data_IF_160763940527
#
_entry.id   IF_160763940527
#
_cell.length_a   1.000
_cell.length_b   1.000
_cell.length_c   1.000
_cell.angle_alpha   90.00
_cell.angle_beta   90.00
_cell.angle_gamma   90.00
#
_symmetry.space_group_name_H-M   'P 1'
#
loop_
_entity.id
_entity.type
_entity.pdbx_description
1 polymer ?
#
# COMPACT_ATOMS: atom_id res chain seq x y z
N UNK A 1 13.80 -1.95 -6.68
CA UNK A 1 13.94 -2.57 -4.78
C UNK A 1 13.23 -1.02 -3.62
N UNK A 2 14.35 -0.43 -4.02
CA UNK A 2 14.21 0.70 -3.02
C UNK A 2 13.49 1.65 -3.68
N UNK A 3 13.05 1.72 -5.15
CA UNK A 3 11.57 2.96 -4.94
C UNK A 3 10.29 2.77 -4.19
N UNK A 4 10.16 1.19 -4.26
CA UNK A 4 8.68 0.47 -4.36
C UNK A 4 8.75 0.67 -2.35
N UNK A 5 9.64 0.62 -1.66
CA UNK A 5 10.06 1.00 -0.28
C UNK A 5 9.61 2.18 -0.14
N UNK A 6 10.15 3.38 -0.76
CA UNK A 6 9.83 4.73 -0.44
C UNK A 6 8.67 4.98 -1.07
N UNK A 7 7.62 4.65 -2.08
CA UNK A 7 6.28 4.41 -2.63
C UNK A 7 5.36 4.06 -1.65
N UNK A 8 6.00 3.23 -0.33
CA UNK A 8 4.67 2.64 0.93
C UNK A 8 5.15 4.10 1.81
N UNK A 9 6.45 4.26 2.24
CA UNK A 9 6.26 5.61 2.67
C UNK A 9 5.64 6.97 2.13
N UNK A 10 5.77 7.23 1.33
CA UNK A 10 5.40 8.09 0.40
C UNK A 10 3.68 8.11 0.42
N UNK A 11 3.44 7.28 -0.20
CA UNK A 11 1.88 7.16 -0.16
C UNK A 11 1.25 7.10 0.79
N UNK A 12 1.89 6.42 2.18
CA UNK A 12 1.41 6.30 3.57
C UNK A 12 0.99 7.58 4.43
N UNK A 13 2.25 8.47 4.09
CA UNK A 13 2.07 10.20 4.67
C UNK A 13 1.87 11.31 3.72
N UNK A 14 1.84 10.93 2.53
CA UNK A 14 1.47 11.93 1.46
C UNK A 14 0.90 11.87 0.19
N UNK A 15 -0.09 10.80 0.13
CA UNK A 15 -0.50 10.04 -0.76
C UNK A 15 -1.61 11.34 -1.14
N UNK A 16 -2.02 12.03 -0.68
CA UNK A 16 -3.29 13.21 -0.81
C UNK A 16 -2.59 14.67 -2.03
N UNK A 17 -0.86 14.34 -2.24
CA UNK A 17 -0.56 15.51 -2.38
C UNK A 17 -0.14 14.81 -4.10
N UNK A 18 -0.04 13.36 -3.74
CA UNK A 18 -0.02 12.86 -5.24
C UNK A 18 -0.32 13.57 -6.31
N UNK A 19 -0.23 13.55 -7.42
CA UNK A 19 -0.64 14.18 -9.00
C UNK A 19 -0.77 13.11 -9.98
N UNK A 20 0.19 12.67 -10.86
CA UNK A 20 0.42 12.10 -11.80
C UNK A 20 2.11 11.93 -11.94
N UNK A 21 3.11 12.69 -11.77
CA UNK A 21 4.34 12.07 -11.54
C UNK A 21 4.72 11.30 -10.43
N UNK A 22 5.42 10.22 -10.60
CA UNK A 22 5.72 9.49 -8.94
C UNK A 22 7.11 10.16 -8.66
N UNK A 23 8.08 10.19 -10.27
CA UNK A 23 9.22 11.01 -9.58
C UNK A 23 9.26 12.38 -8.78
N UNK A 24 8.35 12.99 -9.53
CA UNK A 24 8.34 14.17 -8.92
C UNK A 24 8.15 14.09 -7.29
N UNK A 25 7.05 13.11 -7.25
CA UNK A 25 6.32 12.55 -5.71
C UNK A 25 7.95 12.27 -4.96
N UNK A 26 8.11 10.97 -4.97
CA UNK A 26 8.97 10.64 -4.47
C UNK A 26 10.32 11.75 -4.37
N UNK A 27 10.79 12.47 -5.40
CA UNK A 27 11.99 13.71 -4.90
C UNK A 27 10.97 14.57 -3.86
N UNK A 28 9.83 15.34 -3.84
CA UNK A 28 9.38 16.18 -3.10
C UNK A 28 9.35 15.19 -1.45
N UNK A 29 8.73 13.91 -1.39
CA UNK A 29 8.68 13.71 -0.12
C UNK A 29 10.30 13.45 0.47
N UNK A 30 11.50 12.93 -0.13
CA UNK A 30 12.84 12.64 0.32
C UNK A 30 13.22 14.01 0.75
N UNK A 31 12.91 15.22 -0.17
CA UNK A 31 13.23 16.56 -0.03
C UNK A 31 12.70 16.96 1.23
N UNK A 32 11.66 16.70 1.47
CA UNK A 32 11.16 16.48 3.03
C UNK A 32 11.60 15.89 4.15
N UNK A 33 11.64 14.85 4.06
CA UNK A 33 12.38 14.14 5.03
C UNK A 33 13.68 14.10 5.50
N UNK A 34 14.85 14.55 4.12
CA UNK A 34 15.80 15.50 4.60
C UNK A 34 15.86 17.11 5.82
N UNK A 35 14.84 17.28 5.69
CA UNK A 35 14.37 18.32 6.10
C UNK A 35 14.09 17.98 7.74
N UNK A 36 13.46 17.53 8.04
CA UNK A 36 13.13 16.82 8.92
C UNK A 36 12.41 15.07 9.59
N UNK A 37 13.31 14.45 9.69
CA UNK A 37 13.05 12.95 10.07
C UNK A 37 12.80 12.77 11.27
N UNK A 38 11.61 13.30 11.99
CA UNK A 38 11.38 13.10 13.47
C UNK A 38 10.92 11.54 13.47
N UNK A 39 10.15 11.03 12.63
CA UNK A 39 9.25 9.52 12.74
C UNK A 39 10.31 8.57 12.05
N UNK A 40 11.28 8.28 11.63
CA UNK A 40 11.73 7.35 11.67
C UNK A 40 11.17 5.79 12.13
N UNK A 41 11.44 5.41 13.34
CA UNK A 41 11.24 4.64 14.28
C UNK A 41 9.97 4.07 14.40
N UNK A 42 9.21 5.25 14.19
CA UNK A 42 7.56 4.70 14.14
C UNK A 42 7.57 4.24 12.46
N UNK A 43 7.70 5.06 11.44
CA UNK A 43 7.79 4.28 10.29
C UNK A 43 8.23 3.17 10.21
N UNK A 44 9.87 2.48 10.48
CA UNK A 44 9.94 1.40 10.55
C UNK A 44 9.36 0.61 11.35
N UNK A 45 8.84 0.89 12.09
CA UNK A 45 7.80 -0.27 13.24
C UNK A 45 6.78 -0.37 12.45
N UNK A 46 6.00 0.31 11.61
CA UNK A 46 4.97 0.26 10.94
C UNK A 46 4.97 -0.45 9.51
N UNK A 47 6.72 -0.18 8.86
CA UNK A 47 6.56 -0.92 7.93
C UNK A 47 6.91 -2.69 8.26
N UNK A 48 7.97 -2.41 8.94
CA UNK A 48 8.01 -4.13 9.55
C UNK A 48 6.84 -4.71 10.08
N UNK A 49 5.62 -4.25 10.77
CA UNK A 49 4.43 -5.44 11.68
C UNK A 49 3.78 -4.93 9.80
N UNK A 50 3.51 -4.01 9.21
CA UNK A 50 2.54 -4.47 7.92
C UNK A 50 3.62 -5.59 6.70
N UNK A 51 4.90 -5.67 6.60
CA UNK A 51 5.09 -6.71 6.32
C UNK A 51 4.93 -8.19 6.99
N UNK A 52 5.09 -8.12 8.22
CA UNK A 52 4.89 -9.37 8.88
C UNK A 52 3.33 -9.64 8.89
N UNK A 53 2.18 -9.16 8.94
CA UNK A 53 1.16 -9.16 8.38
C UNK A 53 0.83 -9.90 7.09
N UNK A 54 1.25 -9.26 6.19
CA UNK A 54 1.56 -9.81 4.81
C UNK A 54 1.85 -10.98 4.81
N UNK A 55 3.07 -11.01 5.11
CA UNK A 55 3.96 -12.71 5.14
C UNK A 55 3.28 -13.64 5.42
N UNK A 56 2.35 -13.08 7.06
CA UNK A 56 1.66 -14.55 7.75
C UNK A 56 0.38 -14.81 7.17
N UNK A 57 -0.18 -13.40 6.46
CA UNK A 57 -1.64 -13.74 5.53
C UNK A 57 -1.73 -14.03 4.65
N UNK A 58 -0.57 -14.40 4.27
CA UNK A 58 -0.41 -14.32 2.19
C UNK A 58 1.03 -14.94 1.62
N UNK A 59 0.54 -16.42 2.02
CA UNK A 59 1.67 -17.43 2.07
C UNK A 59 2.50 -17.06 0.30
N UNK A 60 1.46 -17.12 -0.61
CA UNK A 60 1.63 -16.87 -2.16
C UNK A 60 2.20 -15.70 -2.54
N UNK A 61 2.36 -14.58 -1.10
CA UNK A 61 2.55 -13.05 -1.82
C UNK A 61 1.37 -12.31 -1.98
N UNK A 62 1.31 -11.06 -2.47
CA UNK A 62 0.47 -9.96 -2.83
C UNK A 62 0.35 -10.71 -4.26
N UNK A 63 -0.36 -11.70 -4.45
CA UNK A 63 -1.09 -12.18 -5.98
C UNK A 63 -2.37 -12.24 -6.28
N UNK A 64 -2.44 -12.32 -7.40
CA UNK A 64 -3.77 -12.86 -7.74
C UNK A 64 -4.51 -14.32 -8.04
N UNK A 65 -5.42 -15.11 -8.05
CA UNK A 65 -5.64 -16.20 -7.47
C UNK A 65 -5.04 -16.88 -9.21
N UNK A 66 -5.93 -15.99 -10.64
CA UNK A 66 -5.59 -16.61 -11.66
C UNK A 66 -3.53 -16.58 -11.82
N UNK A 67 -3.16 -15.71 -11.15
CA UNK A 67 -1.57 -15.34 -11.44
C UNK A 67 -0.68 -15.75 -10.25
N UNK A 68 -0.92 -16.73 -9.66
CA UNK A 68 -0.22 -16.76 -8.36
C UNK A 68 1.73 -16.89 -8.54
N UNK A 69 2.15 -16.18 -10.04
CA UNK A 69 3.86 -16.40 -10.09
C UNK A 69 4.54 -14.86 -10.26
N UNK A 70 3.42 -14.31 -10.24
CA UNK A 70 3.54 -12.31 -10.33
C UNK A 70 2.96 -11.63 -9.56
N UNK A 71 3.15 -10.48 -8.63
CA UNK A 71 2.96 -9.57 -7.92
C UNK A 71 2.85 -8.27 -8.46
N UNK A 72 1.67 -8.20 -8.93
CA UNK A 72 1.59 -6.76 -9.57
C UNK A 72 1.47 -5.64 -9.01
N UNK A 73 2.19 -4.80 -9.46
CA UNK A 73 2.86 -3.25 -8.50
C UNK A 73 1.53 -2.41 -7.91
N UNK A 74 0.46 -2.28 -8.75
CA UNK A 74 0.00 -1.56 -8.01
C UNK A 74 -1.04 -2.16 -7.18
N UNK A 75 -1.35 -3.47 -6.96
CA UNK A 75 -1.89 -4.22 -6.23
C UNK A 75 -1.27 -4.28 -4.89
N UNK A 76 0.43 -4.53 -5.27
CA UNK A 76 1.24 -4.41 -4.09
C UNK A 76 1.37 -3.08 -3.03
N UNK A 77 1.02 -1.96 -3.85
CA UNK A 77 0.67 -0.49 -3.50
C UNK A 77 -0.26 -0.39 -2.65
N UNK A 78 -1.77 -0.66 -3.14
CA UNK A 78 -2.86 -1.16 -2.56
C UNK A 78 -3.30 -1.59 -1.06
N UNK A 79 -2.35 -2.24 -1.06
CA UNK A 79 -2.76 -3.73 -0.20
C UNK A 79 -1.38 -3.61 0.61
N UNK A 80 -0.53 -3.01 0.38
CA UNK A 80 0.93 -2.72 1.85
C UNK A 80 0.24 -1.34 2.32
N UNK A 81 0.01 -0.72 1.24
CA UNK A 81 -0.54 0.81 2.19
C UNK A 81 -1.82 1.23 2.93
N UNK A 82 -2.82 0.13 2.16
CA UNK A 82 -4.36 -0.04 2.81
C UNK A 82 -4.07 -0.95 4.18
N UNK A 83 -3.16 -1.71 4.39
CA UNK A 83 -2.80 -2.56 5.72
C UNK A 83 -2.30 -2.04 6.56
N UNK A 84 -1.35 -1.20 6.50
CA UNK A 84 -0.59 0.29 7.09
C UNK A 84 -1.59 1.14 7.60
N UNK A 85 -2.43 1.69 7.04
CA UNK A 85 -3.51 2.73 7.67
C UNK A 85 -4.49 1.34 8.55
N UNK A 86 -5.08 0.94 8.08
CA UNK A 86 -5.75 -0.23 9.35
C UNK A 86 -4.32 -0.26 11.03
N UNK A 87 -3.27 -0.96 10.70
CA UNK A 87 -2.27 -0.89 11.52
C UNK A 87 -2.52 0.36 12.29
N UNK A 88 -1.94 1.51 11.46
CA UNK A 88 -1.83 2.93 12.36
C UNK A 88 -2.93 3.50 12.57
N UNK A 89 -4.32 3.18 12.49
CA UNK A 89 -5.64 3.31 13.60
C UNK A 89 -5.78 2.49 14.77
N UNK A 90 -4.55 1.90 14.92
CA UNK A 90 -4.87 0.78 16.05
C UNK A 90 -5.66 -0.24 16.52
N UNK A 91 -6.42 -0.62 14.63
CA UNK A 91 -7.26 -1.77 14.71
C UNK A 91 -6.47 -3.14 14.33
N UNK A 92 -7.37 -3.84 14.63
CA UNK A 92 -6.79 -5.56 13.75
C UNK A 92 -7.01 -5.54 12.06
N UNK A 93 -5.90 -6.29 11.80
CA UNK A 93 -6.54 -6.56 10.33
C UNK A 93 -6.97 -8.32 10.01
N UNK A 94 -8.03 -8.01 9.42
CA UNK A 94 -9.03 -9.06 9.36
C UNK A 94 -8.15 -10.24 8.21
N UNK A 95 -7.46 -11.06 8.54
CA UNK A 95 -6.57 -11.84 7.28
C UNK A 95 -7.52 -12.36 6.60
N UNK A 96 -8.76 -13.10 7.09
CA UNK A 96 -9.74 -13.51 5.67
C UNK A 96 -9.96 -12.63 4.57
N UNK A 97 -10.58 -11.54 5.38
CA UNK A 97 -11.13 -10.54 3.93
C UNK A 97 -9.89 -9.80 3.70
N UNK A 98 -8.45 -9.96 4.19
CA UNK A 98 -6.76 -9.38 3.29
C UNK A 98 -7.01 -10.43 2.42
N UNK A 99 -7.21 -12.15 2.71
CA UNK A 99 -6.92 -13.01 1.57
C UNK A 99 -8.40 -12.73 0.36
N UNK A 100 -9.33 -12.53 0.89
CA UNK A 100 -10.61 -12.33 0.00
C UNK A 100 -10.23 -10.84 -1.29
N UNK A 101 -9.80 -9.84 -0.57
CA UNK A 101 -9.76 -8.96 -1.50
C UNK A 101 -8.99 -8.80 -2.69
N UNK A 102 -7.96 -9.85 -2.35
CA UNK A 102 -6.55 -10.11 -3.46
C UNK A 102 -7.22 -10.65 -4.87
N UNK A 103 -8.54 -10.95 -4.69
CA UNK A 103 -9.74 -10.99 -5.97
C UNK A 103 -10.78 -10.17 -6.26
N UNK A 104 -10.96 -9.51 -5.11
CA UNK A 104 -12.24 -8.15 -5.26
C UNK A 104 -12.09 -7.60 -6.78
N UNK A 105 -13.08 -7.74 -7.08
CA UNK A 105 -13.56 -7.07 -8.40
C UNK A 105 -13.58 -5.43 -8.83
N UNK A 106 -13.69 -4.72 -7.57
CA UNK A 106 -13.13 -3.33 -7.50
C UNK A 106 -12.28 -2.95 -7.64
N UNK A 107 -11.42 -3.93 -6.81
CA UNK A 107 -9.76 -3.93 -6.90
C UNK A 107 -9.05 -4.49 -7.60
N UNK A 108 -9.68 -5.17 -8.63
CA UNK A 108 -9.12 -5.46 -9.96
C UNK A 108 -9.32 -4.21 -10.88
N UNK A 109 -10.50 -3.46 -11.16
CA UNK A 109 -10.59 -2.38 -11.99
C UNK A 109 -9.67 -1.52 -11.53
N UNK A 110 -9.69 -0.84 -10.15
CA UNK A 110 -8.98 -0.32 -9.87
C UNK A 110 -7.33 -0.01 -9.58
N UNK A 111 -6.57 -1.83 -9.85
CA UNK A 111 -5.33 -2.24 -10.33
C UNK A 111 -5.10 -2.30 -11.58
N UNK A 112 -6.12 -1.99 -12.55
CA UNK A 112 -5.68 -2.29 -14.01
C UNK A 112 -5.76 -1.15 -14.79
N UNK A 113 -5.08 -1.10 -16.01
CA UNK A 113 -5.07 -0.17 -16.78
C UNK A 113 -4.16 0.86 -16.77
N UNK A 114 -2.83 0.43 -16.05
CA UNK A 114 -1.57 1.35 -16.37
C UNK A 114 -1.78 2.94 -15.22
N UNK A 115 -3.12 3.23 -15.33
CA UNK A 115 -2.99 5.22 -15.16
C UNK A 115 -2.97 5.41 -14.07
N UNK A 116 -1.92 5.50 -13.37
CA UNK A 116 -1.33 6.07 -11.78
C UNK A 116 -2.09 7.67 -11.44
N UNK A 117 -3.23 7.84 -11.62
CA UNK A 117 -3.96 9.03 -11.32
C UNK A 117 -4.51 9.47 -9.92
N UNK A 118 -4.07 10.53 -9.26
CA UNK A 118 -4.46 10.55 -7.77
C UNK A 118 -5.84 9.60 -6.96
N UNK A 119 -6.98 10.08 -7.75
CA UNK A 119 -8.59 9.17 -7.57
C UNK A 119 -8.15 7.86 -7.62
N UNK A 120 -7.54 7.47 -8.34
CA UNK A 120 -7.50 5.99 -8.69
C UNK A 120 -6.16 5.07 -7.14
N UNK A 121 -5.32 6.34 -6.98
CA UNK A 121 -4.51 5.78 -5.90
C UNK A 121 -5.06 5.68 -4.31
N UNK A 122 -5.57 6.74 -4.78
CA UNK A 122 -7.27 6.77 -3.37
C UNK A 122 -7.81 5.50 -3.26
N UNK A 123 -9.00 5.73 -4.23
CA UNK A 123 -9.75 4.37 -4.30
C UNK A 123 -8.77 3.42 -4.14
N UNK A 124 -7.78 2.32 -4.96
CA UNK A 124 -7.06 1.48 -4.85
C UNK A 124 -6.92 0.89 -3.00
N UNK A 125 -6.72 1.81 -2.84
CA UNK A 125 -5.77 1.81 -1.55
C UNK A 125 -7.35 1.65 0.06
N UNK A 126 -8.20 2.88 -0.57
CA UNK A 126 -10.01 2.94 0.57
C UNK A 126 -9.84 1.70 0.47
N UNK A 127 -10.47 0.79 -0.90
CA UNK A 127 -10.96 -0.57 -1.09
C UNK A 127 -10.23 -1.54 -0.29
N UNK A 128 -9.13 -1.75 0.21
CA UNK A 128 -8.25 -2.26 0.80
C UNK A 128 -8.30 -2.60 2.74
N UNK A 129 -8.12 -0.94 2.90
CA UNK A 129 -8.16 -0.49 4.00
C UNK A 129 -9.89 -1.13 4.34
N UNK A 130 -10.62 -0.80 3.78
CA UNK A 130 -12.17 -0.93 4.15
C UNK A 130 -12.70 -2.32 4.33
N UNK A 131 -12.00 -2.85 3.35
CA UNK A 131 -11.96 -4.31 3.46
C UNK A 131 -11.12 -5.30 4.96
N UNK A 132 -10.41 -4.53 4.99
CA UNK A 132 -9.18 -5.32 6.25
C UNK A 132 -9.59 -4.62 7.37
N UNK A 133 -10.30 -3.85 7.80
CA UNK A 133 -10.83 -3.74 9.14
C UNK A 133 -11.72 -4.23 9.53
N UNK A 134 -11.17 -4.41 11.02
CA UNK A 134 -11.95 -5.36 11.89
C UNK A 134 -13.39 -4.73 12.16
#
# INVERSE_FOLDING_TARGET
MEEIVLKFFAYFECRSDFKHSVKEFLNTYMENKTKKFKNKKALSELFDNTMDVLSGALPDGVVRSERKNTTPLLLFEAVSVGVADVISAGNQVNEVALRAVLDDQELKKATSGGTNSNPKLLRRIEIVREAVAA
#
